data_IF_155070327126
#
_entry.id   IF_155070327126
#
_cell.length_a   1.000
_cell.length_b   1.000
_cell.length_c   1.000
_cell.angle_alpha   90.00
_cell.angle_beta   90.00
_cell.angle_gamma   90.00
#
_symmetry.space_group_name_H-M   'P 1'
#
loop_
_entity.id
_entity.type
_entity.pdbx_description
1 polymer ?
#
# COMPACT_ATOMS: atom_id res chain seq x y z
N UNK A 1 -9.18 -25.26 -40.77
CA UNK A 1 -8.82 -26.51 -39.38
C UNK A 1 -7.82 -25.66 -38.74
N UNK A 2 -6.96 -25.65 -39.09
CA UNK A 2 -4.94 -25.40 -38.63
C UNK A 2 -5.52 -24.11 -37.84
N UNK A 3 -5.98 -22.87 -37.98
CA UNK A 3 -6.07 -21.76 -37.19
C UNK A 3 -6.98 -22.03 -35.75
N UNK A 4 -8.16 -22.79 -35.62
CA UNK A 4 -8.85 -23.15 -34.70
C UNK A 4 -8.13 -24.16 -33.66
N UNK A 5 -7.23 -25.02 -34.19
CA UNK A 5 -6.66 -25.68 -33.10
C UNK A 5 -5.80 -25.10 -32.65
N UNK A 6 -4.98 -24.19 -33.08
CA UNK A 6 -3.44 -23.40 -31.92
C UNK A 6 -4.30 -22.25 -31.95
N UNK A 7 -5.28 -21.99 -31.75
CA UNK A 7 -6.01 -21.09 -30.75
C UNK A 7 -6.69 -21.56 -29.47
N UNK A 8 -7.04 -22.89 -29.72
CA UNK A 8 -7.54 -23.73 -28.78
C UNK A 8 -6.07 -23.88 -27.62
N UNK A 9 -5.36 -24.89 -28.57
CA UNK A 9 -3.93 -25.31 -27.63
C UNK A 9 -3.52 -23.77 -26.62
N UNK A 10 -3.18 -22.41 -27.22
CA UNK A 10 -2.46 -21.25 -26.88
C UNK A 10 -3.49 -21.35 -25.63
N UNK A 11 -5.11 -21.03 -25.92
CA UNK A 11 -5.96 -20.70 -24.69
C UNK A 11 -5.70 -21.89 -23.56
N UNK A 12 -4.93 -22.74 -24.07
CA UNK A 12 -5.35 -24.45 -22.68
C UNK A 12 -3.63 -24.25 -22.26
N UNK A 13 -3.03 -23.39 -23.04
CA UNK A 13 -1.75 -22.87 -22.50
C UNK A 13 -1.60 -22.35 -21.18
N UNK A 14 -2.44 -21.03 -21.76
CA UNK A 14 -2.39 -19.83 -21.07
C UNK A 14 -3.28 -19.86 -19.63
N UNK A 15 -4.53 -21.17 -19.55
CA UNK A 15 -4.87 -21.29 -18.35
C UNK A 15 -4.35 -22.03 -17.63
N UNK A 16 -3.24 -23.04 -17.80
CA UNK A 16 -2.72 -23.87 -17.17
C UNK A 16 -1.73 -22.58 -16.15
N UNK A 17 -1.11 -21.59 -17.47
CA UNK A 17 -0.07 -20.80 -16.69
C UNK A 17 -0.47 -20.18 -15.62
N UNK A 18 -2.06 -19.71 -16.00
CA UNK A 18 -2.47 -18.82 -15.03
C UNK A 18 -3.25 -19.59 -13.52
N UNK A 19 -3.33 -20.45 -13.47
CA UNK A 19 -3.77 -21.50 -12.71
C UNK A 19 -2.41 -21.61 -11.94
N UNK A 20 -1.43 -21.87 -12.41
CA UNK A 20 -0.21 -22.00 -11.90
C UNK A 20 0.32 -21.31 -11.15
N UNK A 21 0.39 -19.76 -11.43
CA UNK A 21 0.74 -18.72 -10.93
C UNK A 21 0.03 -18.34 -9.99
N UNK A 22 -1.17 -18.70 -10.29
CA UNK A 22 -2.08 -18.59 -8.81
C UNK A 22 -2.01 -19.23 -7.66
N UNK A 23 -1.39 -20.73 -8.04
CA UNK A 23 -1.30 -21.40 -6.93
C UNK A 23 0.12 -21.01 -6.34
N UNK A 24 1.09 -20.67 -6.49
CA UNK A 24 2.28 -20.08 -6.16
C UNK A 24 1.92 -18.82 -5.66
N UNK A 25 1.21 -18.33 -6.31
CA UNK A 25 1.51 -16.10 -5.53
C UNK A 25 0.89 -16.58 -4.34
N UNK A 26 -0.73 -17.16 -4.24
CA UNK A 26 -1.87 -16.31 -3.37
C UNK A 26 -1.16 -17.17 -2.09
N UNK A 27 -0.87 -18.43 -1.71
CA UNK A 27 -0.41 -19.06 -0.74
C UNK A 27 0.74 -18.36 -0.12
N UNK A 28 1.74 -17.58 -1.10
CA UNK A 28 2.97 -17.62 -0.92
C UNK A 28 3.44 -16.52 0.24
N UNK A 29 2.92 -15.77 0.72
CA UNK A 29 2.98 -15.06 2.00
C UNK A 29 2.31 -15.98 3.54
N UNK A 30 1.47 -16.98 3.61
CA UNK A 30 1.32 -17.99 4.40
C UNK A 30 2.11 -19.38 4.93
N UNK A 31 2.85 -19.33 3.67
CA UNK A 31 4.20 -20.54 3.73
C UNK A 31 5.26 -19.64 3.55
N UNK A 32 5.99 -18.41 3.71
CA UNK A 32 7.45 -18.54 3.80
C UNK A 32 7.22 -17.39 4.79
N UNK A 33 6.18 -15.96 5.14
CA UNK A 33 6.87 -15.18 5.67
C UNK A 33 5.68 -15.09 7.08
N UNK A 34 4.67 -15.80 7.14
CA UNK A 34 4.43 -15.80 8.72
C UNK A 34 4.88 -16.70 9.80
N UNK A 35 4.90 -16.22 11.25
CA UNK A 35 5.17 -16.82 12.05
C UNK A 35 4.63 -16.38 13.03
N UNK A 36 3.20 -17.37 13.39
CA UNK A 36 2.08 -17.27 14.32
C UNK A 36 2.65 -17.68 16.10
N UNK A 37 2.00 -17.30 16.85
CA UNK A 37 2.74 -18.01 18.09
C UNK A 37 1.09 -17.21 18.88
N UNK A 38 1.33 -17.55 20.39
CA UNK A 38 0.97 -17.24 21.19
C UNK A 38 1.70 -16.08 22.58
N UNK A 39 1.23 -14.77 22.29
CA UNK A 39 1.94 -14.14 23.59
C UNK A 39 1.13 -13.99 24.67
N UNK A 40 0.72 -14.44 25.28
CA UNK A 40 0.56 -13.94 26.97
C UNK A 40 -0.74 -14.25 27.00
N UNK A 41 -1.31 -15.62 26.22
CA UNK A 41 -2.53 -15.95 26.20
C UNK A 41 -2.74 -15.58 24.74
N UNK A 42 -2.67 -14.67 24.09
CA UNK A 42 -3.34 -13.84 23.01
C UNK A 42 -2.49 -14.34 21.93
N UNK A 43 -3.49 -14.32 20.61
CA UNK A 43 -2.67 -14.25 19.10
C UNK A 43 -1.55 -13.56 18.81
N UNK A 44 -0.62 -13.76 18.28
CA UNK A 44 0.63 -12.77 18.28
C UNK A 44 1.14 -13.37 16.81
N UNK A 45 1.52 -12.42 15.42
CA UNK A 45 2.00 -13.18 14.21
C UNK A 45 2.54 -11.94 14.01
N UNK A 46 4.06 -12.12 13.74
CA UNK A 46 5.07 -11.74 13.08
C UNK A 46 4.95 -11.71 11.60
N UNK A 47 4.93 -11.30 10.76
CA UNK A 47 4.97 -11.11 9.42
C UNK A 47 6.19 -10.65 8.76
N UNK A 48 6.87 -11.31 7.96
CA UNK A 48 8.43 -10.89 7.28
C UNK A 48 8.23 -10.04 5.92
N UNK A 49 8.66 -9.47 5.33
CA UNK A 49 8.05 -8.68 3.93
C UNK A 49 9.03 -9.09 3.41
N UNK A 50 8.42 -9.79 2.88
CA UNK A 50 9.35 -10.88 1.66
C UNK A 50 10.52 -11.62 2.40
N UNK A 51 11.48 -11.32 1.84
CA UNK A 51 12.78 -11.68 1.95
C UNK A 51 13.80 -10.84 3.00
N UNK A 52 12.70 -9.85 3.41
CA UNK A 52 13.66 -9.56 4.45
C UNK A 52 13.19 -9.70 5.99
N UNK A 53 13.98 -9.69 6.93
CA UNK A 53 13.46 -10.53 8.13
C UNK A 53 12.81 -9.41 8.91
N UNK A 54 11.75 -8.54 8.78
CA UNK A 54 11.28 -7.68 9.32
C UNK A 54 10.27 -7.42 9.30
N UNK A 55 9.23 -6.42 9.91
CA UNK A 55 7.67 -6.03 9.66
C UNK A 55 7.54 -4.82 9.53
N UNK A 56 7.12 -4.85 7.91
CA UNK A 56 6.86 -2.87 7.63
C UNK A 56 5.19 -3.38 8.63
N UNK A 57 4.82 -2.03 8.57
CA UNK A 57 3.16 -2.38 8.74
C UNK A 57 2.19 -2.22 8.05
N UNK A 58 2.81 -1.64 6.56
CA UNK A 58 2.36 -1.72 5.04
C UNK A 58 2.32 -3.03 5.30
N UNK A 59 3.28 -3.77 4.58
CA UNK A 59 3.30 -4.97 4.30
C UNK A 59 2.35 -6.16 4.86
N UNK A 60 2.80 -5.91 5.95
CA UNK A 60 2.08 -7.00 6.41
C UNK A 60 0.75 -6.97 6.47
N UNK A 61 -0.02 -5.54 6.50
CA UNK A 61 -1.20 -5.47 6.40
C UNK A 61 -1.70 -6.03 4.89
N UNK A 62 -0.62 -5.50 3.49
CA UNK A 62 -1.38 -5.74 2.46
C UNK A 62 -1.59 -7.12 2.24
N UNK A 63 -0.09 -8.13 2.49
CA UNK A 63 -0.11 -9.07 2.54
C UNK A 63 -0.86 -10.03 2.88
N UNK A 64 -1.39 -9.85 3.94
CA UNK A 64 -2.60 -10.92 4.50
C UNK A 64 -3.82 -10.28 4.10
N UNK A 65 -3.91 -9.14 3.91
CA UNK A 65 -5.33 -8.50 3.06
C UNK A 65 -6.32 -9.43 2.68
N UNK A 66 -5.91 -10.38 1.44
CA UNK A 66 -7.12 -11.18 0.71
C UNK A 66 -7.27 -12.47 1.13
N UNK A 67 -6.91 -12.85 2.52
CA UNK A 67 -7.29 -14.03 3.29
C UNK A 67 -8.50 -13.58 4.20
N UNK A 68 -8.42 -12.15 4.45
CA UNK A 68 -9.66 -11.86 5.45
C UNK A 68 -11.11 -12.18 4.78
N UNK A 69 -11.35 -12.52 3.79
CA UNK A 69 -12.70 -13.40 3.37
C UNK A 69 -12.90 -14.72 2.84
N UNK A 70 -11.92 -15.67 3.69
CA UNK A 70 -11.58 -16.84 3.93
C UNK A 70 -11.43 -17.07 5.95
N UNK A 71 -11.04 -16.14 6.80
CA UNK A 71 -11.54 -16.13 7.82
C UNK A 71 -12.17 -17.19 8.43
N UNK A 72 -13.99 -16.89 8.20
CA UNK A 72 -14.55 -17.72 8.97
C UNK A 72 -14.94 -19.34 8.42
N UNK A 73 -14.06 -19.41 7.12
CA UNK A 73 -14.20 -20.94 6.89
C UNK A 73 -12.80 -21.86 7.31
N UNK A 74 -11.97 -20.98 8.11
CA UNK A 74 -10.58 -21.41 8.92
C UNK A 74 -10.38 -21.08 10.00
N UNK A 75 -10.96 -21.25 11.22
CA UNK A 75 -10.40 -20.96 12.49
C UNK A 75 -9.37 -20.53 12.61
N UNK A 76 -8.25 -21.64 12.41
CA UNK A 76 -6.41 -20.81 12.39
C UNK A 76 -6.13 -20.07 11.76
N UNK A 77 -6.48 -19.92 10.48
CA UNK A 77 -6.07 -18.33 9.40
C UNK A 77 -7.28 -17.36 10.04
N UNK A 78 -7.99 -17.25 10.94
CA UNK A 78 -8.82 -16.38 11.85
C UNK A 78 -7.67 -15.83 13.00
N UNK A 79 -7.23 -16.88 13.58
CA UNK A 79 -6.26 -16.41 14.68
C UNK A 79 -4.71 -16.06 14.05
N UNK A 80 -4.39 -16.16 13.06
CA UNK A 80 -3.17 -15.91 12.52
C UNK A 80 -3.23 -14.40 11.93
N UNK A 81 -4.54 -13.93 11.37
CA UNK A 81 -5.14 -12.54 10.69
C UNK A 81 -5.26 -11.60 12.37
N UNK A 82 -6.14 -12.55 13.19
CA UNK A 82 -6.10 -11.61 14.56
C UNK A 82 -4.76 -11.19 15.88
N UNK A 83 -3.61 -12.32 15.13
CA UNK A 83 -2.32 -12.03 15.89
C UNK A 83 -1.53 -10.64 15.14
N UNK A 84 -1.71 -10.74 13.42
CA UNK A 84 -0.85 -9.38 13.16
C UNK A 84 -1.97 -8.17 13.04
N UNK A 85 -3.07 -8.35 13.48
CA UNK A 85 -4.16 -7.25 13.98
C UNK A 85 -3.16 -6.73 14.77
N UNK A 86 -2.91 -7.48 16.52
CA UNK A 86 -2.95 -7.57 17.54
C UNK A 86 -1.25 -6.99 17.62
N UNK A 87 -0.35 -7.63 16.55
CA UNK A 87 0.96 -7.32 16.61
C UNK A 87 1.36 -5.67 16.04
N UNK A 88 0.40 -5.13 15.06
CA UNK A 88 0.70 -4.11 14.44
C UNK A 88 0.49 -2.48 15.42
N UNK A 89 -0.90 -3.15 16.53
CA UNK A 89 -1.02 -2.16 17.34
C UNK A 89 -0.17 -2.28 18.43
N UNK A 90 0.60 -3.32 18.77
CA UNK A 90 1.50 -3.25 19.76
C UNK A 90 2.75 -2.43 19.25
N UNK A 91 3.08 -2.31 17.66
CA UNK A 91 4.69 -2.05 16.76
C UNK A 91 3.88 -0.29 16.99
N UNK A 92 2.50 0.05 16.92
CA UNK A 92 2.21 1.52 16.65
C UNK A 92 2.51 2.06 18.53
N UNK A 93 2.19 1.17 19.15
CA UNK A 93 2.36 1.66 20.86
C UNK A 93 3.55 1.74 21.16
N UNK A 94 5.16 0.94 20.23
CA UNK A 94 6.13 1.52 20.90
C UNK A 94 6.84 2.45 19.86
N UNK A 95 6.74 2.71 18.55
CA UNK A 95 7.15 3.98 18.24
C UNK A 95 5.68 4.58 16.75
N UNK A 96 4.89 5.38 16.49
CA UNK A 96 4.33 5.73 15.42
C UNK A 96 4.91 6.02 14.30
N UNK A 97 6.13 6.59 15.02
CA UNK A 97 6.78 6.72 13.87
C UNK A 97 7.82 6.07 13.22
N UNK A 98 7.58 4.77 13.33
CA UNK A 98 8.40 3.91 12.47
C UNK A 98 7.22 3.18 11.52
N UNK A 99 7.69 2.64 10.20
CA UNK A 99 7.49 2.16 9.48
C UNK A 99 7.65 0.19 9.41
N UNK A 100 8.95 0.38 10.43
CA UNK A 100 9.12 -1.45 9.90
C UNK A 100 9.88 -1.76 11.08
N UNK A 101 9.62 -3.06 11.97
CA UNK A 101 9.91 -3.23 13.82
C UNK A 101 10.95 -4.62 13.32
N UNK A 102 11.80 -4.87 14.78
CA UNK A 102 12.34 -6.34 14.42
C UNK A 102 10.99 -7.24 15.25
N UNK A 103 11.45 -8.56 15.26
CA UNK A 103 10.86 -9.48 16.77
C UNK A 103 11.40 -9.68 17.45
N UNK A 104 11.49 -8.47 18.14
CA UNK A 104 11.84 -8.07 19.71
C UNK A 104 12.54 -7.22 19.63
N UNK A 105 13.02 -6.79 20.65
CA UNK A 105 14.33 -5.55 21.13
C UNK A 105 15.60 -6.55 20.49
N UNK A 106 15.73 -6.46 19.46
CA UNK A 106 17.21 -6.85 18.96
C UNK A 106 18.01 -6.04 18.11
N UNK A 107 17.66 -5.15 17.85
CA UNK A 107 18.49 -4.00 17.12
C UNK A 107 18.57 -4.26 15.72
N UNK A 108 19.29 -3.75 14.63
CA UNK A 108 19.39 -4.04 13.48
C UNK A 108 20.34 -3.28 12.38
N UNK A 109 20.84 -3.37 11.08
CA UNK A 109 21.58 -2.77 10.63
C UNK A 109 21.36 -1.26 10.51
N UNK A 110 20.02 -0.49 11.13
CA UNK A 110 19.60 0.85 10.84
C UNK A 110 19.58 1.76 12.24
N UNK A 111 20.47 0.60 12.91
CA UNK A 111 20.71 2.28 14.68
C UNK A 111 21.65 2.60 14.52
N UNK A 112 22.08 2.95 13.23
CA UNK A 112 23.09 4.53 13.28
C UNK A 112 22.14 5.17 12.80
N UNK A 113 21.06 5.37 12.34
CA UNK A 113 20.08 6.09 11.28
C UNK A 113 20.12 7.77 12.31
N UNK A 114 20.01 8.72 12.11
CA UNK A 114 20.22 9.80 12.87
C UNK A 114 18.65 10.14 13.26
N UNK A 115 18.03 9.34 14.27
CA UNK A 115 16.23 9.32 14.59
C UNK A 115 16.71 9.00 15.76
N UNK A 116 15.33 8.82 16.78
CA UNK A 116 15.14 8.15 17.94
C UNK A 116 14.87 6.82 17.68
N UNK A 117 16.01 5.95 17.07
CA UNK A 117 15.83 4.50 17.22
C UNK A 117 15.72 3.79 18.68
N UNK A 118 15.02 2.68 18.60
CA UNK A 118 15.24 1.32 19.64
C UNK A 118 14.99 0.38 19.36
N UNK A 119 15.80 -0.41 19.76
CA UNK A 119 16.06 -1.92 19.39
C UNK A 119 15.17 -3.00 18.83
N UNK A 120 13.65 -2.48 19.13
CA UNK A 120 12.38 -3.16 19.02
C UNK A 120 12.08 -2.85 16.98
N UNK A 121 12.95 -1.24 16.57
CA UNK A 121 12.87 -0.81 15.31
C UNK A 121 13.90 -1.04 14.06
N UNK A 122 13.35 -2.04 13.29
CA UNK A 122 14.23 -2.32 12.09
C UNK A 122 14.48 -0.93 11.18
N UNK A 123 13.56 0.23 10.77
CA UNK A 123 13.87 1.33 10.82
C UNK A 123 12.94 2.55 11.11
N UNK A 124 12.84 3.53 10.52
CA UNK A 124 12.07 5.11 11.71
C UNK A 124 12.19 5.71 10.58
N UNK A 125 11.67 5.49 9.35
CA UNK A 125 10.84 6.27 8.41
C UNK A 125 9.47 6.36 8.32
N UNK A 126 8.96 7.97 8.53
CA UNK A 126 7.55 8.72 8.91
C UNK A 126 6.96 8.12 7.88
N UNK A 127 6.09 7.26 7.60
CA UNK A 127 5.05 7.31 6.23
C UNK A 127 3.57 7.57 6.98
N UNK A 128 2.76 8.23 6.56
CA UNK A 128 1.25 7.76 6.63
C UNK A 128 0.91 6.65 6.72
N UNK A 129 0.94 5.89 5.62
CA UNK A 129 0.59 4.97 5.27
C UNK A 129 0.28 3.75 5.94
N UNK A 130 1.92 3.51 6.87
CA UNK A 130 2.35 2.24 8.14
C UNK A 130 1.28 2.58 9.02
N UNK A 131 0.64 4.06 9.47
CA UNK A 131 -0.60 4.20 10.16
C UNK A 131 -1.49 3.27 9.63
N UNK A 132 -2.11 3.92 8.24
CA UNK A 132 -3.46 3.43 7.86
C UNK A 132 -3.59 1.98 7.30
N UNK A 133 -2.58 1.37 7.35
CA UNK A 133 -2.94 -0.01 6.47
C UNK A 133 -3.29 -1.00 7.76
N UNK A 134 -2.97 -0.83 9.57
CA UNK A 134 -3.16 -1.52 10.36
C UNK A 134 -4.20 -1.03 10.46
N UNK A 135 -4.98 -0.11 10.53
CA UNK A 135 -6.98 0.53 10.61
C UNK A 135 -7.82 -0.30 9.18
N UNK A 136 -7.12 -0.34 7.85
CA UNK A 136 -7.94 -1.22 6.78
C UNK A 136 -7.64 -2.27 7.63
N UNK A 137 -6.74 -3.42 8.08
CA UNK A 137 -6.92 -4.28 8.06
C UNK A 137 -7.53 -4.94 9.36
N UNK A 138 -7.79 -4.09 10.29
CA UNK A 138 -8.43 -4.32 11.76
C UNK A 138 -9.88 -3.68 11.28
N UNK A 139 -10.58 -3.26 10.35
CA UNK A 139 -11.65 -2.82 10.02
C UNK A 139 -12.69 -4.12 9.43
N UNK A 140 -11.39 -4.41 8.08
CA UNK A 140 -12.09 -5.58 7.61
C UNK A 140 -12.53 -6.66 8.01
N UNK A 141 -11.59 -6.60 8.51
CA UNK A 141 -11.58 -8.14 10.09
C UNK A 141 -12.50 -8.25 10.53
N UNK A 142 -12.57 -6.88 11.34
CA UNK A 142 -14.17 -6.62 12.25
C UNK A 142 -15.35 -6.69 11.14
N UNK A 143 -15.41 -6.46 10.29
CA UNK A 143 -16.61 -6.34 9.02
C UNK A 143 -17.32 -8.05 8.77
N UNK A 144 -15.77 -8.61 8.06
CA UNK A 144 -15.96 -9.38 8.02
C UNK A 144 -16.02 -10.93 9.04
N UNK A 145 -15.41 -10.80 10.28
CA UNK A 145 -15.86 -12.09 11.11
C UNK A 145 -16.59 -11.52 11.92
N UNK A 146 -17.29 -10.77 12.14
CA UNK A 146 -17.85 -9.78 13.89
C UNK A 146 -17.15 -9.76 14.78
N UNK A 147 -15.61 -10.45 14.82
CA UNK A 147 -14.79 -10.55 15.83
C UNK A 147 -14.46 -9.22 16.31
N UNK A 148 -14.98 -8.56 17.64
CA UNK A 148 -14.67 -7.38 18.40
C UNK A 148 -13.49 -7.11 19.04
N UNK A 149 -12.98 -8.38 19.54
CA UNK A 149 -12.17 -8.82 20.90
C UNK A 149 -10.88 -8.16 20.58
N UNK A 150 -10.49 -7.98 19.54
CA UNK A 150 -9.03 -6.99 18.91
C UNK A 150 -9.24 -5.76 19.27
N UNK A 151 -10.52 -4.78 19.94
CA UNK A 151 -10.53 -3.94 19.81
C UNK A 151 -10.64 -3.37 21.63
N UNK A 152 -9.37 -3.41 22.03
CA UNK A 152 -8.72 -3.46 23.50
C UNK A 152 -8.36 -2.50 24.05
N UNK A 153 -7.49 -1.84 24.91
CA UNK A 153 -6.74 -0.76 25.49
C UNK A 153 -6.06 -0.91 24.63
N UNK A 154 -5.36 -2.08 23.82
CA UNK A 154 -4.55 -1.45 23.36
C UNK A 154 -4.33 -1.20 21.81
N UNK A 155 -5.60 -0.99 21.45
CA UNK A 155 -5.90 -0.75 20.37
C UNK A 155 -6.65 0.87 20.55
N UNK A 156 -7.22 1.34 21.72
CA UNK A 156 -7.57 2.28 21.88
C UNK A 156 -5.90 3.66 22.14
N UNK A 157 -5.19 2.92 22.71
CA UNK A 157 -3.94 3.42 22.80
C UNK A 157 -3.42 3.43 21.54
N UNK A 158 -3.32 2.69 20.53
CA UNK A 158 -2.42 2.51 18.81
C UNK A 158 -3.16 4.33 18.17
N UNK A 159 -4.72 4.08 18.22
CA UNK A 159 -5.56 4.95 18.09
C UNK A 159 -5.22 6.48 18.45
N UNK A 160 -4.74 6.65 19.75
CA UNK A 160 -4.53 8.00 20.68
C UNK A 160 -2.96 8.43 19.82
N UNK A 161 -2.15 7.45 19.98
CA UNK A 161 -0.91 7.35 19.30
C UNK A 161 -0.97 8.02 17.83
N UNK A 162 -2.17 7.52 17.15
CA UNK A 162 -1.89 7.95 15.37
C UNK A 162 -2.48 8.75 15.49
N UNK A 163 -3.51 9.77 16.21
CA UNK A 163 -4.31 10.96 16.26
C UNK A 163 -3.06 11.91 16.67
N UNK A 164 -2.14 11.64 17.65
CA UNK A 164 -0.84 12.57 18.03
C UNK A 164 -0.01 12.53 16.86
N UNK A 165 0.22 11.83 16.45
CA UNK A 165 1.47 12.03 15.41
C UNK A 165 0.47 12.64 14.17
N UNK A 166 -0.40 12.29 13.98
CA UNK A 166 -1.36 12.50 12.72
C UNK A 166 -1.36 14.54 12.81
N UNK A 167 -1.62 14.97 14.26
CA UNK A 167 -1.67 16.31 14.36
C UNK A 167 -0.06 16.99 14.75
N UNK A 168 0.91 16.21 14.80
CA UNK A 168 2.14 17.11 15.19
C UNK A 168 2.53 17.14 13.60
N UNK A 169 1.98 16.08 12.57
CA UNK A 169 2.77 16.30 11.77
C UNK A 169 1.75 17.07 10.54
N UNK A 170 0.77 17.46 11.15
CA UNK A 170 0.08 19.07 10.52
C UNK A 170 0.82 20.04 10.13
N UNK A 171 1.93 19.96 11.59
CA UNK A 171 2.89 21.30 11.58
C UNK A 171 2.55 22.63 11.80
N UNK A 172 1.33 22.55 12.55
CA UNK A 172 0.69 23.79 12.80
C UNK A 172 1.07 24.47 13.72
N UNK A 173 1.62 23.89 14.51
CA UNK A 173 2.26 24.12 15.72
C UNK A 173 3.85 24.35 16.23
N UNK A 174 4.21 24.16 14.82
CA UNK A 174 5.73 23.56 15.00
C UNK A 174 6.01 22.74 13.83
N UNK A 175 7.53 22.37 13.62
CA UNK A 175 7.88 21.45 12.99
C UNK A 175 7.82 20.21 12.99
N UNK A 176 7.38 20.05 14.40
CA UNK A 176 7.22 18.64 15.33
C UNK A 176 8.45 17.67 15.65
N UNK A 177 8.30 16.47 16.41
CA UNK A 177 9.49 15.90 16.95
C UNK A 177 10.21 15.12 16.34
N UNK A 178 9.79 14.95 14.72
CA UNK A 178 10.25 14.02 13.87
C UNK A 178 11.14 14.27 13.34
N UNK A 179 12.34 13.83 13.03
CA UNK A 179 13.14 13.76 12.16
C UNK A 179 14.07 12.59 11.57
N UNK A 180 14.66 12.64 10.91
CA UNK A 180 15.17 11.59 10.36
C UNK A 180 16.32 11.76 9.17
N UNK A 181 17.67 11.40 9.12
CA UNK A 181 18.92 11.13 8.39
C UNK A 181 19.81 9.88 8.39
N UNK A 182 19.84 9.88 7.60
CA UNK A 182 20.66 8.35 7.76
C UNK A 182 21.94 8.65 6.07
N UNK A 183 23.57 8.12 7.05
CA UNK A 183 24.38 8.19 5.89
C UNK A 183 24.28 7.02 4.80
N UNK A 184 24.00 7.81 3.96
CA UNK A 184 24.55 7.19 2.45
C UNK A 184 24.60 7.99 1.38
N UNK A 185 24.56 7.84 0.39
CA UNK A 185 24.80 7.78 -1.28
C UNK A 185 23.80 7.81 -2.15
N UNK A 186 22.46 7.29 -1.60
CA UNK A 186 21.52 7.51 -2.13
C UNK A 186 20.23 9.10 -1.37
N UNK A 187 20.28 9.82 -2.34
CA UNK A 187 19.51 11.05 -1.89
C UNK A 187 18.16 11.16 -1.49
N UNK A 188 17.64 9.56 -1.77
CA UNK A 188 15.93 9.44 -1.50
C UNK A 188 15.87 8.40 -0.08
N UNK A 189 17.13 8.43 0.52
CA UNK A 189 16.89 7.38 1.67
C UNK A 189 17.21 8.06 2.91
N UNK A 190 17.61 9.58 2.42
CA UNK A 190 17.56 10.40 3.61
C UNK A 190 17.06 11.56 3.53
N UNK A 191 16.42 12.33 4.74
CA UNK A 191 15.94 14.19 4.88
C UNK A 191 16.60 14.71 4.68
N UNK A 192 16.80 15.87 3.84
CA UNK A 192 17.24 17.27 3.48
C UNK A 192 16.87 18.03 5.08
N UNK A 193 17.71 19.46 4.80
CA UNK A 193 17.01 20.17 5.80
C UNK A 193 17.40 20.06 7.40
N UNK A 194 18.48 19.41 7.94
CA UNK A 194 18.50 18.46 8.88
C UNK A 194 17.85 17.71 9.90
N UNK A 195 17.61 16.65 8.50
CA UNK A 195 16.53 15.69 8.73
C UNK A 195 14.84 15.95 8.61
N UNK A 196 14.56 17.28 8.37
CA UNK A 196 13.14 17.82 8.29
C UNK A 196 12.47 17.64 7.18
N UNK A 197 13.18 17.36 5.83
CA UNK A 197 12.84 17.33 4.75
C UNK A 197 12.11 18.61 3.87
N UNK A 198 11.47 19.02 3.08
CA UNK A 198 11.11 20.07 2.65
C UNK A 198 10.66 20.74 3.30
N UNK A 199 10.36 22.18 3.18
CA UNK A 199 9.52 23.32 3.87
C UNK A 199 8.09 22.80 3.32
N UNK A 200 6.98 22.99 4.53
CA UNK A 200 5.63 23.23 3.86
C UNK A 200 4.81 24.56 4.55
N UNK A 201 3.86 24.88 4.01
CA UNK A 201 2.69 25.52 4.46
C UNK A 201 1.92 24.57 5.45
N UNK A 202 1.91 24.75 6.58
CA UNK A 202 0.65 24.33 7.41
C UNK A 202 -0.86 24.67 6.88
N UNK A 203 -1.64 24.00 6.15
CA UNK A 203 -2.88 23.76 5.56
C UNK A 203 -3.96 23.10 5.63
N UNK A 204 -3.48 22.20 7.15
CA UNK A 204 -4.33 21.09 7.30
C UNK A 204 -3.82 19.90 6.74
N UNK A 205 -2.95 19.35 5.95
CA UNK A 205 -2.40 18.07 5.69
C UNK A 205 -1.95 17.52 6.35
N UNK A 206 -1.06 16.29 6.04
CA UNK A 206 -0.46 15.56 7.08
C UNK A 206 0.80 15.17 6.22
N UNK A 207 2.04 15.48 6.76
CA UNK A 207 3.10 15.20 6.66
C UNK A 207 3.55 14.16 6.11
N UNK A 208 3.79 13.09 5.00
CA UNK A 208 4.54 12.14 4.92
C UNK A 208 6.02 12.28 4.45
N UNK A 209 6.88 12.00 5.51
CA UNK A 209 8.43 12.36 5.25
C UNK A 209 9.04 11.32 4.25
N UNK A 210 8.32 10.05 3.91
CA UNK A 210 8.70 9.42 3.05
C UNK A 210 7.49 8.56 2.29
N UNK A 211 7.67 8.04 0.98
CA UNK A 211 6.63 7.49 -0.10
C UNK A 211 6.52 6.16 0.75
N UNK A 212 5.68 5.16 -0.03
CA UNK A 212 5.24 4.05 0.17
C UNK A 212 6.41 2.80 0.02
N UNK A 213 7.14 3.41 -1.31
CA UNK A 213 8.85 3.13 -1.55
C UNK A 213 9.55 3.17 -0.71
N UNK A 214 9.48 3.89 0.62
CA UNK A 214 10.36 4.31 1.51
C UNK A 214 11.49 5.49 1.05
N UNK A 215 11.08 6.22 -0.59
CA UNK A 215 12.04 6.82 -0.78
C UNK A 215 11.28 8.22 -0.01
N UNK A 216 12.62 9.19 0.30
CA UNK A 216 11.99 10.44 0.28
C UNK A 216 11.13 11.33 -0.09
N UNK A 217 9.92 12.01 0.26
CA UNK A 217 9.40 12.22 -0.56
C UNK A 217 9.77 14.33 -0.83
N UNK A 218 9.29 14.61 -2.18
CA UNK A 218 9.95 16.21 -2.73
C UNK A 218 9.09 17.17 -1.97
N UNK A 219 8.00 17.17 -2.18
CA UNK A 219 7.11 18.05 -1.54
C UNK A 219 6.26 17.20 -0.59
N UNK A 220 6.40 17.81 0.82
CA UNK A 220 5.75 16.63 1.77
C UNK A 220 4.53 16.53 2.28
N UNK A 221 3.58 16.57 1.17
CA UNK A 221 2.48 16.39 1.67
C UNK A 221 1.66 15.11 0.29
N UNK A 222 2.25 14.16 0.52
CA UNK A 222 1.89 13.12 0.01
C UNK A 222 0.37 12.70 -0.58
N UNK A 223 -0.15 13.29 -1.48
CA UNK A 223 -1.65 13.28 -1.47
C UNK A 223 -2.18 11.22 -1.27
N UNK A 224 -1.89 10.47 -2.54
CA UNK A 224 -2.90 10.16 -1.95
C UNK A 224 -2.74 9.20 -0.42
N UNK A 225 -1.48 9.23 0.40
CA UNK A 225 -1.45 8.99 1.74
C UNK A 225 -1.99 9.88 2.74
N UNK A 226 -2.41 11.31 2.40
CA UNK A 226 -3.35 11.84 2.71
C UNK A 226 -5.18 10.93 2.59
N UNK A 227 -5.34 11.01 1.29
CA UNK A 227 -6.67 10.46 1.04
C UNK A 227 -7.35 9.15 1.86
N UNK A 228 -6.16 8.16 2.11
CA UNK A 228 -5.47 7.15 3.34
C UNK A 228 -6.18 7.60 4.67
N UNK A 229 -5.46 8.36 5.06
CA UNK A 229 -5.65 8.90 6.30
C UNK A 229 -7.04 8.97 6.79
N UNK A 230 -7.67 10.30 5.51
CA UNK A 230 -8.87 10.08 5.82
C UNK A 230 -10.30 9.65 6.25
N UNK A 231 -9.88 7.81 5.08
CA UNK A 231 -10.69 6.84 4.91
C UNK A 231 -10.11 5.73 6.13
N UNK A 232 -8.99 6.30 6.51
CA UNK A 232 -8.87 5.09 7.16
C UNK A 232 -9.51 5.87 8.94
N UNK A 233 -9.24 6.86 9.22
CA UNK A 233 -9.71 7.58 10.44
C UNK A 233 -10.72 7.88 10.49
N UNK A 234 -11.99 7.98 9.41
CA UNK A 234 -13.34 7.15 9.49
C UNK A 234 -13.84 5.61 9.90
N UNK A 235 -13.09 4.74 9.45
CA UNK A 235 -13.43 3.73 9.57
C UNK A 235 -12.82 3.23 11.47
N UNK A 236 -11.54 4.14 12.08
CA UNK A 236 -11.35 3.87 13.18
C UNK A 236 -12.73 5.01 14.59
N UNK A 237 -13.32 5.75 13.74
CA UNK A 237 -14.59 6.59 14.06
C UNK A 237 -15.59 5.16 14.17
N UNK A 238 -15.93 4.88 13.37
CA UNK A 238 -16.72 3.93 13.35
C UNK A 238 -16.77 2.96 14.36
N UNK A 239 -15.46 2.13 14.35
CA UNK A 239 -14.79 1.25 15.09
C UNK A 239 -15.49 1.79 16.73
N UNK A 240 -14.82 3.03 17.30
CA UNK A 240 -14.99 3.52 18.50
C UNK A 240 -16.24 3.94 19.03
N UNK A 241 -16.77 4.31 18.28
CA UNK A 241 -18.56 4.58 18.41
C UNK A 241 -19.17 2.79 18.66
N UNK A 242 -19.04 2.17 18.01
CA UNK A 242 -20.00 0.97 17.71
C UNK A 242 -19.27 -0.28 18.72
N UNK A 243 -18.30 -0.56 18.55
CA UNK A 243 -17.60 -1.17 19.72
C UNK A 243 -17.19 -0.51 21.12
N UNK A 244 -16.24 0.37 21.40
CA UNK A 244 -15.96 0.85 22.17
C UNK A 244 -17.05 1.84 23.16
N UNK A 245 -17.71 2.45 22.37
CA UNK A 245 -18.25 3.32 22.94
C UNK A 245 -17.65 4.60 23.42
N UNK A 246 -16.37 4.85 22.76
CA UNK A 246 -15.61 5.78 22.99
C UNK A 246 -15.80 6.98 21.80
N UNK A 247 -17.10 7.93 22.77
CA UNK A 247 -17.36 8.76 21.40
C UNK A 247 -16.48 9.83 21.37
N UNK A 248 -15.77 10.34 22.52
CA UNK A 248 -14.95 10.94 22.21
C UNK A 248 -13.39 10.90 21.59
N UNK A 249 -12.83 10.18 21.60
CA UNK A 249 -12.30 9.71 20.64
C UNK A 249 -12.40 9.03 19.15
N UNK A 250 -13.56 8.90 19.12
CA UNK A 250 -14.39 8.66 17.32
C UNK A 250 -14.55 10.42 16.69
N UNK A 251 -15.21 10.98 18.03
CA UNK A 251 -14.98 12.72 17.63
C UNK A 251 -13.95 13.34 17.09
N UNK A 252 -12.75 13.14 17.80
CA UNK A 252 -11.38 13.69 17.16
C UNK A 252 -10.86 12.50 16.07
N UNK A 253 -11.19 11.89 15.52
CA UNK A 253 -11.02 10.86 14.35
C UNK A 253 -11.50 11.70 13.20
N UNK A 254 -13.03 12.06 13.69
CA UNK A 254 -14.08 12.24 12.42
C UNK A 254 -13.58 13.99 12.21
N UNK A 255 -13.49 15.15 12.74
CA UNK A 255 -12.79 16.10 13.04
C UNK A 255 -11.57 16.17 12.08
N UNK A 256 -10.57 15.20 13.26
CA UNK A 256 -9.12 15.40 11.91
C UNK A 256 -9.56 14.95 10.12
N UNK A 257 -10.12 13.93 9.88
CA UNK A 257 -10.70 12.98 8.71
C UNK A 257 -11.55 14.08 8.32
N UNK A 258 -12.15 14.85 8.40
CA UNK A 258 -12.74 16.25 7.95
C UNK A 258 -12.10 17.20 7.61
N UNK A 259 -10.92 17.57 8.67
CA UNK A 259 -9.94 18.68 8.19
C UNK A 259 -9.34 18.37 7.21
N UNK A 260 -8.67 17.12 7.11
CA UNK A 260 -7.63 16.76 6.12
C UNK A 260 -7.97 16.71 5.05
N UNK A 261 -9.44 16.10 4.50
CA UNK A 261 -10.76 16.07 3.30
C UNK A 261 -10.75 17.25 2.53
N UNK A 262 -11.08 18.47 4.02
CA UNK A 262 -11.57 19.78 3.00
C UNK A 262 -10.18 20.73 2.37
N UNK A 263 -8.96 20.12 3.35
CA UNK A 263 -7.18 20.22 2.92
C UNK A 263 -7.39 19.82 1.48
N UNK A 264 -7.62 18.88 1.36
CA UNK A 264 -7.40 17.85 0.04
C UNK A 264 -8.68 18.47 -1.06
N UNK A 265 -9.53 18.54 -0.80
CA UNK A 265 -10.15 19.56 -1.73
C UNK A 265 -9.74 20.91 -2.47
N UNK A 266 -8.84 21.71 -1.68
CA UNK A 266 -8.60 22.79 -1.84
C UNK A 266 -6.85 22.73 -2.43
N UNK A 267 -6.22 21.97 -1.75
CA UNK A 267 -4.78 21.95 -1.97
C UNK A 267 -3.91 20.55 -2.86
N UNK A 268 -4.74 19.41 -3.25
CA UNK A 268 -4.14 18.52 -3.95
C UNK A 268 -4.86 18.25 -5.28
N UNK A 269 -5.39 19.34 -6.36
CA UNK A 269 -5.56 19.39 -7.32
C UNK A 269 -4.80 20.34 -8.19
N UNK A 270 -5.18 20.05 -9.34
CA UNK A 270 -4.17 20.98 -10.38
C UNK A 270 -4.91 20.70 -11.72
N UNK A 271 -5.08 22.00 -12.33
CA UNK A 271 -5.51 22.16 -13.62
C UNK A 271 -4.45 22.00 -14.88
N UNK A 272 -4.68 20.50 -15.47
CA UNK A 272 -3.79 20.19 -16.38
C UNK A 272 -4.18 20.63 -17.81
N UNK A 273 -3.50 21.10 -18.85
CA UNK A 273 -3.65 21.89 -19.68
C UNK A 273 -4.41 20.81 -20.70
N UNK A 274 -3.93 19.72 -20.94
CA UNK A 274 -4.22 17.96 -21.69
C UNK A 274 -5.46 17.24 -21.07
N UNK A 275 -5.76 17.42 -19.81
CA UNK A 275 -6.31 16.14 -18.87
C UNK A 275 -7.73 16.69 -18.29
N UNK A 276 -7.47 18.10 -17.99
CA UNK A 276 -8.48 18.70 -17.55
C UNK A 276 -8.01 18.58 -15.43
N UNK A 277 -8.62 18.63 -14.46
CA UNK A 277 -8.32 18.98 -13.60
C UNK A 277 -8.05 17.48 -13.33
N UNK A 278 -7.18 17.33 -12.42
CA UNK A 278 -5.79 16.13 -11.78
C UNK A 278 -5.92 15.93 -10.49
N UNK A 279 -5.36 15.01 -9.64
CA UNK A 279 -4.73 14.96 -8.26
C UNK A 279 -3.44 15.25 -8.79
N UNK A 280 -2.62 15.87 -8.07
CA UNK A 280 -1.22 16.19 -7.79
C UNK A 280 -0.60 14.94 -6.95
N UNK A 281 0.56 14.47 -6.86
CA UNK A 281 1.30 13.21 -6.32
C UNK A 281 1.73 13.70 -4.99
N UNK A 282 1.88 14.88 -4.67
CA UNK A 282 2.38 15.62 -3.84
C UNK A 282 2.54 16.86 -4.03
N UNK A 283 2.15 18.03 -2.75
CA UNK A 283 1.93 19.26 -2.71
C UNK A 283 2.45 19.76 -1.22
N UNK A 284 2.82 21.09 -1.61
CA UNK A 284 3.33 21.93 -0.04
C UNK A 284 2.57 22.69 0.67
N UNK A 285 1.85 23.16 0.26
CA UNK A 285 0.28 24.25 0.63
C UNK A 285 1.15 25.89 0.24
N UNK A 286 2.12 25.66 -0.68
CA UNK A 286 2.45 27.13 -0.71
C UNK A 286 2.24 27.08 -2.83
N UNK A 287 1.67 26.02 -2.81
CA UNK A 287 1.17 26.04 -4.21
C UNK A 287 1.88 25.42 -5.61
N UNK A 288 2.89 24.70 -5.07
CA UNK A 288 3.54 23.64 -6.01
C UNK A 288 2.99 22.47 -5.92
N UNK A 289 3.25 21.57 -7.21
CA UNK A 289 2.49 20.32 -7.68
C UNK A 289 3.68 20.01 -7.71
N UNK A 290 3.75 18.23 -7.33
CA UNK A 290 5.10 17.38 -8.21
C UNK A 290 3.77 16.72 -8.68
N UNK A 291 3.66 16.43 -10.42
CA UNK A 291 2.63 15.69 -11.10
C UNK A 291 3.62 14.43 -11.40
N UNK A 292 3.38 13.62 -11.01
CA UNK A 292 3.27 11.98 -11.10
C UNK A 292 2.65 11.20 -10.62
N UNK A 293 3.10 9.79 -10.71
CA UNK A 293 2.73 8.64 -10.05
C UNK A 293 4.09 7.59 -9.69
N UNK A 294 3.84 7.15 -8.23
CA UNK A 294 4.33 5.53 -8.46
C UNK A 294 3.88 4.58 -8.19
N UNK A 295 4.71 3.74 -8.39
CA UNK A 295 3.41 1.97 -7.91
C UNK A 295 3.05 1.59 -6.91
N UNK A 296 3.73 2.26 -5.99
CA UNK A 296 3.44 1.87 -4.46
C UNK A 296 2.49 2.12 -3.96
N UNK A 297 1.70 0.91 -3.04
CA UNK A 297 0.36 1.71 -2.82
C UNK A 297 0.34 2.22 -1.32
N UNK A 298 -0.09 3.42 -0.82
CA UNK A 298 -1.17 3.99 -1.55
C UNK A 298 -0.14 4.84 -3.22
N UNK A 299 -0.73 5.17 -3.56
CA UNK A 299 -0.72 5.59 -5.17
C UNK A 299 -1.83 6.37 -5.89
N UNK A 300 -1.58 7.52 -6.34
CA UNK A 300 -2.94 7.98 -7.65
C UNK A 300 -3.92 7.00 -8.20
N UNK A 301 -3.06 5.84 -8.66
CA UNK A 301 -3.68 4.90 -9.50
C UNK A 301 -4.64 3.98 -8.61
N UNK A 302 -3.96 3.56 -7.45
CA UNK A 302 -4.88 3.08 -6.19
C UNK A 302 -5.69 3.28 -5.09
N UNK A 303 -5.92 4.99 -5.67
CA UNK A 303 -7.19 5.54 -4.81
C UNK A 303 -8.70 4.61 -4.73
N UNK A 304 -9.15 4.41 -5.41
CA UNK A 304 -10.22 4.08 -5.48
C UNK A 304 -9.89 1.79 -4.45
N UNK A 305 -9.12 1.52 -5.23
CA UNK A 305 -8.36 0.19 -4.48
C UNK A 305 -8.66 0.09 -2.81
N UNK A 306 -8.13 1.33 -2.60
CA UNK A 306 -8.07 1.77 -1.11
C UNK A 306 -9.43 2.19 -0.43
N UNK A 307 -10.34 2.65 -0.95
CA UNK A 307 -11.70 2.84 -0.54
C UNK A 307 -11.44 4.79 -0.72
N UNK A 308 -10.60 4.99 -1.17
CA UNK A 308 -10.62 6.56 -0.75
C UNK A 308 -11.25 7.75 -1.75
N UNK A 309 -11.35 7.23 -2.82
CA UNK A 309 -12.35 7.86 -3.86
C UNK A 309 -13.13 7.06 -4.75
N UNK A 310 -14.08 7.47 -5.20
CA UNK A 310 -15.22 6.91 -6.14
C UNK A 310 -14.53 6.65 -7.06
N UNK A 311 -14.76 5.40 -7.94
CA UNK A 311 -13.62 5.06 -9.86
C UNK A 311 -14.74 5.54 -10.43
N UNK A 312 -15.72 6.90 -10.32
CA UNK A 312 -16.38 7.62 -11.38
C UNK A 312 -15.77 8.74 -10.95
N UNK A 313 -15.17 9.09 -10.25
CA UNK A 313 -15.22 10.81 -9.69
C UNK A 313 -13.95 11.31 -11.19
N UNK A 314 -14.68 12.06 -11.64
CA UNK A 314 -14.22 12.48 -12.88
C UNK A 314 -12.84 13.16 -12.82
N UNK A 315 -12.40 13.69 -11.48
CA UNK A 315 -10.93 14.30 -11.04
C UNK A 315 -9.85 13.02 -11.38
N UNK A 316 -10.50 12.00 -10.81
CA UNK A 316 -9.72 10.88 -10.28
C UNK A 316 -9.74 9.97 -11.92
N UNK A 317 -10.85 10.01 -12.58
CA UNK A 317 -10.60 9.32 -14.17
C UNK A 317 -9.88 10.25 -14.86
N UNK A 318 -9.68 11.36 -14.87
CA UNK A 318 -8.69 12.46 -15.37
C UNK A 318 -7.24 11.30 -14.79
N UNK A 319 -6.87 11.77 -13.37
CA UNK A 319 -5.81 11.23 -13.21
C UNK A 319 -5.48 9.82 -13.58
N UNK A 320 -6.23 8.90 -13.64
CA UNK A 320 -5.94 7.98 -14.29
C UNK A 320 -5.10 7.66 -15.56
N UNK A 321 -6.04 8.33 -16.73
CA UNK A 321 -5.62 9.01 -17.74
C UNK A 321 -4.07 9.41 -17.76
N UNK A 322 -4.00 10.42 -17.13
CA UNK A 322 -2.53 11.35 -16.88
C UNK A 322 -1.43 10.03 -16.22
N UNK A 323 -1.82 9.23 -15.46
CA UNK A 323 -0.73 8.80 -14.59
C UNK A 323 -0.51 7.22 -15.64
N UNK A 324 -1.40 7.34 -16.64
CA UNK A 324 -1.12 6.02 -17.47
C UNK A 324 -0.72 6.17 -18.55
N UNK A 325 0.21 7.46 -18.50
CA UNK A 325 0.52 8.43 -20.30
C UNK A 325 2.28 8.45 -20.00
N UNK A 326 2.75 8.96 -21.19
CA UNK A 326 3.96 9.70 -20.85
C UNK A 326 4.11 10.60 -20.34
N UNK A 327 3.57 11.49 -19.78
CA UNK A 327 3.26 13.15 -18.95
C UNK A 327 3.68 12.39 -17.56
N UNK A 328 3.26 11.10 -17.30
CA UNK A 328 4.14 10.68 -16.27
C UNK A 328 4.99 10.52 -15.74
N UNK A 329 6.20 11.08 -15.73
CA UNK A 329 7.72 10.43 -15.69
C UNK A 329 8.24 8.94 -15.45
N UNK A 330 7.43 8.08 -14.92
CA UNK A 330 7.58 7.10 -14.35
C UNK A 330 6.67 6.28 -14.64
N UNK A 331 6.02 6.45 -16.17
CA UNK A 331 5.06 5.41 -16.59
C UNK A 331 6.07 5.16 -17.87
N UNK A 332 6.47 3.70 -18.25
CA UNK A 332 7.54 2.87 -19.27
C UNK A 332 6.03 2.21 -20.12
N UNK A 333 7.12 2.24 -21.24
CA UNK A 333 5.82 1.37 -22.38
C UNK A 333 7.50 0.66 -22.94
N UNK A 334 7.69 -0.67 -23.32
CA UNK A 334 8.60 -0.92 -23.88
C UNK A 334 8.50 -2.48 -24.62
N UNK A 335 8.81 -3.49 -24.88
CA UNK A 335 8.30 -4.81 -25.70
C UNK A 335 7.73 -5.82 -24.83
N UNK A 336 8.11 -5.60 -23.24
CA UNK A 336 7.54 -6.42 -22.82
C UNK A 336 6.57 -5.80 -21.96
N UNK A 337 6.45 -4.91 -22.19
CA UNK A 337 4.86 -3.99 -21.15
C UNK A 337 5.41 -2.92 -21.35
N UNK A 338 3.93 -2.45 -20.65
CA UNK A 338 3.88 -1.07 -20.07
C UNK A 338 3.37 -0.75 -18.63
N UNK A 339 3.46 0.02 -18.05
CA UNK A 339 3.45 0.59 -16.49
C UNK A 339 3.93 1.40 -15.61
N UNK A 340 3.88 1.63 -14.68
CA UNK A 340 4.01 2.90 -13.67
C UNK A 340 5.59 1.92 -12.94
N UNK A 341 6.63 2.60 -12.81
CA UNK A 341 7.48 2.72 -11.93
C UNK A 341 7.55 3.37 -10.54
N UNK A 342 9.07 3.91 -10.52
CA UNK A 342 9.19 5.00 -9.47
C UNK A 342 10.59 4.91 -9.27
N UNK A 343 10.99 6.33 -9.09
CA UNK A 343 12.26 6.33 -8.41
C UNK A 343 13.25 5.41 -7.66
N UNK A 344 12.66 4.43 -6.91
CA UNK A 344 12.96 3.70 -5.85
C UNK A 344 13.86 2.32 -6.53
N UNK A 345 13.46 2.12 -7.89
CA UNK A 345 14.36 1.09 -8.76
C UNK A 345 14.75 2.21 -10.04
N UNK A 346 14.57 3.10 -10.75
CA UNK A 346 14.91 3.68 -11.31
C UNK A 346 14.17 4.08 -12.66
N UNK A 347 14.89 4.19 -13.60
CA UNK A 347 14.27 4.50 -15.05
C UNK A 347 14.12 2.88 -15.57
N UNK A 348 12.76 2.96 -16.24
CA UNK A 348 12.65 1.68 -17.60
C UNK A 348 12.19 0.55 -16.91
N UNK A 349 12.07 0.78 -15.08
CA UNK A 349 11.67 -0.86 -14.22
C UNK A 349 10.12 -0.28 -14.38
N UNK A 350 9.32 -1.83 -14.42
CA UNK A 350 7.75 -1.49 -14.55
C UNK A 350 7.47 -2.61 -13.38
N UNK A 351 6.54 -1.88 -12.32
CA UNK A 351 6.18 -2.45 -11.02
C UNK A 351 5.00 -3.33 -11.44
N UNK A 352 4.79 -4.95 -10.88
CA UNK A 352 3.95 -5.52 -11.85
C UNK A 352 2.23 -4.86 -10.96
N UNK A 353 2.84 -4.30 -9.29
CA UNK A 353 1.64 -3.59 -8.64
C UNK A 353 0.75 -2.80 -9.56
N UNK A 354 1.37 -1.65 -10.45
CA UNK A 354 1.05 -0.63 -10.92
C UNK A 354 -0.14 -1.62 -12.57
N UNK A 355 0.17 -2.77 -12.78
CA UNK A 355 -0.64 -3.50 -13.58
C UNK A 355 -1.77 -4.09 -12.66
N UNK A 356 -1.56 -4.63 -11.80
CA UNK A 356 -2.58 -5.09 -11.11
C UNK A 356 -3.66 -3.65 -10.31
N UNK A 357 -3.03 -2.76 -10.01
CA UNK A 357 -3.89 -1.25 -9.77
C UNK A 357 -4.78 -1.29 -10.81
N UNK A 358 -4.12 -1.03 -12.18
CA UNK A 358 -5.12 -0.89 -13.30
C UNK A 358 -6.26 -1.68 -13.56
N UNK A 359 -6.00 -2.91 -13.54
CA UNK A 359 -7.21 -3.85 -13.26
C UNK A 359 -8.11 -4.10 -12.39
N UNK A 360 -7.44 -3.38 -11.06
CA UNK A 360 -8.14 -3.69 -9.70
C UNK A 360 -9.24 -2.31 -10.13
N UNK A 361 -8.79 -1.08 -10.63
CA UNK A 361 -9.50 0.47 -10.66
C UNK A 361 -10.60 0.23 -12.28
N UNK A 362 -10.59 -1.01 -13.17
CA UNK A 362 -10.69 -0.69 -14.37
C UNK A 362 -12.02 -1.34 -14.00
N UNK A 363 -13.73 -1.13 -14.80
CA UNK A 363 -14.55 -1.32 -15.31
C UNK A 363 -14.63 -2.28 -16.90
N UNK A 364 -13.65 -1.97 -17.26
CA UNK A 364 -13.20 -2.55 -18.70
C UNK A 364 -12.49 -3.96 -18.70
N UNK A 365 -13.33 -5.07 -19.09
CA UNK A 365 -13.16 -6.68 -19.29
C UNK A 365 -12.00 -6.78 -19.98
N UNK A 366 -11.91 -5.39 -21.21
CA UNK A 366 -10.57 -5.47 -22.20
C UNK A 366 -9.22 -5.07 -21.25
N UNK A 367 -9.49 -4.35 -20.56
CA UNK A 367 -8.25 -3.65 -19.89
C UNK A 367 -7.96 -4.87 -18.82
N UNK A 368 -8.75 -5.11 -18.24
CA UNK A 368 -8.38 -6.35 -17.14
C UNK A 368 -8.17 -7.41 -17.71
N UNK A 369 -8.31 -7.92 -18.91
CA UNK A 369 -7.37 -8.87 -19.73
C UNK A 369 -6.34 -8.72 -20.00
N UNK A 370 -5.88 -7.62 -20.54
CA UNK A 370 -4.81 -7.05 -20.61
C UNK A 370 -3.55 -7.30 -19.85
N UNK A 371 -4.02 -6.47 -18.78
CA UNK A 371 -3.81 -6.56 -17.28
C UNK A 371 -2.75 -7.62 -16.97
N UNK A 372 -4.01 -8.56 -17.23
CA UNK A 372 -3.71 -10.00 -16.91
C UNK A 372 -2.29 -11.03 -17.44
N UNK A 373 -2.80 -10.47 -19.12
CA UNK A 373 -1.89 -11.26 -20.06
C UNK A 373 -0.73 -10.81 -20.03
N UNK A 374 -0.42 -9.88 -19.37
CA UNK A 374 0.64 -8.47 -19.30
C UNK A 374 1.81 -9.31 -18.24
N UNK A 375 0.88 -9.27 -17.11
CA UNK A 375 1.26 -9.96 -15.86
C UNK A 375 1.93 -11.67 -15.77
N UNK A 376 1.26 -12.09 -16.84
CA UNK A 376 1.44 -14.01 -17.18
C UNK A 376 2.66 -13.46 -18.28
N UNK A 377 2.86 -12.65 -19.03
CA UNK A 377 4.03 -12.58 -20.29
C UNK A 377 5.11 -11.71 -19.63
N UNK A 378 5.13 -11.84 -18.44
CA UNK A 378 6.57 -10.49 -17.74
C UNK A 378 6.45 -11.49 -16.51
N UNK A 379 6.35 -13.16 -16.45
CA UNK A 379 6.91 -13.86 -14.70
C UNK A 379 7.92 -14.13 -14.75
N UNK A 380 8.98 -14.16 -16.29
CA UNK A 380 9.90 -14.49 -16.52
C UNK A 380 10.32 -15.74 -15.91
N UNK A 381 9.00 -17.00 -16.55
CA UNK A 381 8.49 -18.43 -16.34
C UNK A 381 8.86 -18.58 -14.58
N UNK A 382 9.22 -17.82 -13.60
CA UNK A 382 9.34 -17.87 -12.39
C UNK A 382 7.96 -18.33 -11.59
N UNK A 383 6.74 -18.06 -12.64
CA UNK A 383 5.21 -18.36 -11.61
C UNK A 383 5.11 -17.34 -10.42
N UNK A 384 5.80 -16.19 -10.10
CA UNK A 384 5.50 -15.49 -9.09
C UNK A 384 6.17 -13.65 -9.90
N UNK A 385 5.21 -12.96 -9.10
CA UNK A 385 5.46 -11.58 -9.51
C UNK A 385 6.84 -11.08 -8.61
N UNK A 386 7.48 -10.70 -9.49
CA UNK A 386 9.03 -9.76 -8.92
C UNK A 386 8.27 -8.18 -8.42
N UNK A 387 9.44 -7.84 -7.95
CA UNK A 387 9.33 -6.37 -7.42
C UNK A 387 9.36 -5.59 -8.20
N UNK A 388 10.32 -5.69 -9.84
CA UNK A 388 9.53 -4.56 -11.12
C UNK A 388 10.68 -5.45 -11.74
N UNK A 389 10.44 -5.59 -13.28
CA UNK A 389 10.86 -5.82 -14.35
C UNK A 389 11.24 -4.48 -15.45
N UNK A 390 12.35 -4.67 -16.41
CA UNK A 390 12.33 -4.01 -17.43
C UNK A 390 11.41 -4.09 -18.73
N UNK A 391 11.19 -2.94 -18.77
CA UNK A 391 9.82 -2.81 -20.13
C UNK A 391 10.59 -3.32 -21.51
N UNK A 392 11.58 -3.83 -21.71
CA UNK A 392 12.11 -4.42 -22.99
C UNK A 392 12.45 -5.72 -22.82
N UNK A 393 12.63 -6.51 -21.64
CA UNK A 393 13.37 -7.69 -21.28
C UNK A 393 12.44 -7.84 -19.83
N UNK A 394 11.14 -8.75 -19.80
CA UNK A 394 10.80 -9.68 -18.68
C UNK A 394 11.99 -10.32 -17.70
N UNK A 395 13.07 -10.55 -18.11
CA UNK A 395 13.92 -11.55 -17.53
C UNK A 395 14.77 -10.64 -16.71
N UNK A 396 15.02 -9.39 -17.64
CA UNK A 396 16.05 -8.43 -16.43
C UNK A 396 14.86 -7.82 -15.39
N UNK A 397 14.90 -8.23 -14.33
CA UNK A 397 14.07 -8.38 -12.85
C UNK A 397 14.68 -8.05 -11.75
N UNK A 398 14.43 -7.37 -10.58
CA UNK A 398 14.41 -7.08 -9.27
C UNK A 398 13.71 -7.95 -8.58
N UNK A 399 14.10 -8.93 -7.21
CA UNK A 399 13.79 -9.17 -6.45
C UNK A 399 13.04 -10.73 -7.35
N UNK A 400 13.66 -12.04 -7.17
CA UNK A 400 12.46 -12.97 -7.89
C UNK A 400 11.67 -13.38 -7.44
N UNK A 401 11.19 -12.90 -6.43
CA UNK A 401 10.15 -12.98 -5.93
C UNK A 401 9.49 -11.76 -4.52
N UNK A 402 8.49 -11.08 -5.27
CA UNK A 402 7.86 -10.43 -4.09
C UNK A 402 6.60 -10.53 -2.96
N UNK A 403 6.88 -10.42 -2.05
CA UNK A 403 5.75 -11.12 -0.99
C UNK A 403 4.30 -10.21 -1.16
N UNK A 404 4.22 -9.02 -1.14
CA UNK A 404 3.22 -8.42 -1.23
C UNK A 404 2.47 -8.33 -3.10
N UNK A 405 3.45 -8.50 -3.86
CA UNK A 405 2.70 -8.61 -5.28
C UNK A 405 2.01 -10.14 -5.53
N UNK A 406 3.25 -10.79 -4.87
CA UNK A 406 2.16 -12.28 -5.25
C UNK A 406 0.84 -12.35 -4.12
N UNK A 407 0.59 -11.64 -3.21
CA UNK A 407 -0.79 -11.69 -2.71
C UNK A 407 -1.46 -10.89 -2.86
N UNK A 408 -1.40 -9.75 -3.59
CA UNK A 408 -1.99 -8.73 -4.28
C UNK A 408 -2.34 -9.70 -6.36
N UNK A 409 -1.13 -10.23 -6.42
CA UNK A 409 -2.19 -11.16 -7.86
C UNK A 409 -2.87 -11.85 -7.38
N UNK A 410 -3.06 -12.65 -6.81
CA UNK A 410 -3.79 -13.55 -5.77
C UNK A 410 -5.16 -13.18 -5.81
N UNK A 411 -4.87 -11.85 -4.84
CA UNK A 411 -5.93 -10.92 -4.50
C UNK A 411 -6.66 -10.81 -5.72
N UNK A 412 -6.79 -10.45 -7.29
CA UNK A 412 -6.97 -10.07 -8.29
C UNK A 412 -7.48 -10.94 -8.81
N UNK A 413 -7.19 -12.55 -8.84
CA UNK A 413 -7.85 -13.42 -9.34
C UNK A 413 -8.85 -13.63 -8.81
N UNK A 414 -9.13 -13.84 -7.31
CA UNK A 414 -10.08 -14.41 -6.13
C UNK A 414 -11.13 -13.49 -6.51
N UNK A 415 -10.63 -11.76 -6.47
CA UNK A 415 -11.86 -10.72 -6.50
C UNK A 415 -12.92 -11.32 -8.20
N UNK A 416 -12.00 -11.59 -9.18
CA UNK A 416 -12.78 -11.79 -10.51
C UNK A 416 -13.15 -13.15 -10.33
N UNK A 417 -13.47 -14.00 -9.71
CA UNK A 417 -13.84 -15.40 -9.44
C UNK A 417 -15.09 -15.10 -8.80
N UNK A 418 -15.09 -14.41 -7.37
CA UNK A 418 -16.26 -13.91 -7.05
C UNK A 418 -17.07 -13.40 -7.64
N UNK A 419 -16.75 -12.48 -8.70
CA UNK A 419 -17.31 -10.93 -9.66
C UNK A 419 -17.94 -12.41 -10.70
N UNK A 420 -17.80 -13.54 -10.68
CA UNK A 420 -18.46 -14.24 -11.67
C UNK A 420 -17.75 -13.90 -12.95
N UNK A 421 -16.56 -13.60 -12.97
CA UNK A 421 -15.44 -13.42 -14.46
C UNK A 421 -14.77 -14.54 -14.71
N UNK A 422 -15.28 -15.65 -14.41
CA UNK A 422 -14.41 -16.78 -14.82
C UNK A 422 -14.59 -16.88 -16.26
N UNK A 423 -15.52 -16.68 -16.99
CA UNK A 423 -15.07 -16.94 -18.00
C UNK A 423 -14.11 -15.86 -18.87
N UNK A 424 -13.90 -14.54 -18.43
CA UNK A 424 -13.05 -13.58 -18.69
C UNK A 424 -11.60 -14.47 -18.05
N UNK A 425 -11.15 -14.93 -17.39
CA UNK A 425 -10.25 -15.71 -17.19
C UNK A 425 -9.84 -16.62 -18.13
N UNK A 426 -10.73 -17.64 -18.17
CA UNK A 426 -10.64 -18.70 -19.30
C UNK A 426 -10.47 -18.11 -20.31
N UNK A 427 -10.39 -16.66 -20.72
CA UNK A 427 -10.31 -16.74 -22.69
C UNK A 427 -9.30 -15.12 -22.17
N UNK A 428 -8.43 -15.70 -21.35
CA UNK A 428 -7.09 -14.46 -21.70
C UNK A 428 -6.08 -15.26 -23.13
N UNK A 429 -5.93 -14.31 -24.08
CA UNK A 429 -4.99 -14.88 -25.02
C UNK A 429 -4.03 -13.55 -25.43
#
# INVERSE_FOLDING_TARGET
RSTRVRSSAASDVYKRQLAWMFENCFPNTLETTVHYRTTDGKPDTFVYTGDIHAMWLRDSGAQVWPYIQLANKDPELKKMLEGVIRRQFKCINIDPYANAFNDGAVGGDWMSDLTDMKPELHERKWEIDSLCYPLRLAYQYWKETGDASIFDNEWIQAIANILTTFKEQQRKEGVGPYKFQRKTERALDTLNNNGLGAPVNPVGLIVSAFRPSDDATTLQFLVPSNFFAVSSLKKAAEILNVVNKNTSLAKQCTDLAQEVETALKEYATYNHPKYGTIYAFEVDGFGNHLLMDDANVPSLLAMPYLGDVDINDPIYQNTRRFVWSKDNPYFFKGKAGEGIGGPHIGYDMIWPMSIMMKAFTSQDDQEIKSCIKMLMDTDAGTGFMHESFHKDDPKNFTRAWFAWQNTLFGELILKLVNEGKIDLLNNIQ
#
